data_IF_121332238077
#
_entry.id   IF_121332238077
#
_cell.length_a   1.000
_cell.length_b   1.000
_cell.length_c   1.000
_cell.angle_alpha   90.00
_cell.angle_beta   90.00
_cell.angle_gamma   90.00
#
_symmetry.space_group_name_H-M   'P 1'
#
loop_
_entity.id
_entity.type
_entity.pdbx_description
1 polymer ?
#
# COMPACT_ATOMS: atom_id res chain seq x y z
N UNK A 1 22.01 -4.96 -29.64
CA UNK A 1 21.43 -4.16 -28.47
C UNK A 1 22.65 -3.19 -27.86
N UNK A 2 21.97 -1.74 -27.10
CA UNK A 2 23.12 -0.95 -26.68
C UNK A 2 23.24 -1.96 -24.88
N UNK A 3 23.96 -1.63 -24.44
CA UNK A 3 24.30 -2.47 -22.89
C UNK A 3 23.16 -1.32 -21.93
N UNK A 4 22.38 -2.44 -21.46
CA UNK A 4 21.75 -1.56 -20.76
C UNK A 4 22.01 -1.33 -18.76
N UNK A 5 22.78 -0.26 -18.71
CA UNK A 5 23.16 0.02 -17.44
C UNK A 5 22.34 0.27 -15.93
N UNK A 6 22.32 -0.28 -15.61
CA UNK A 6 21.39 -0.54 -14.16
C UNK A 6 22.25 -0.17 -13.30
N UNK A 7 21.71 1.49 -12.35
CA UNK A 7 22.43 1.71 -11.82
C UNK A 7 22.56 1.06 -10.35
N UNK A 8 23.72 0.97 -9.50
CA UNK A 8 23.67 0.35 -8.35
C UNK A 8 23.08 0.76 -7.47
N UNK A 9 22.02 1.78 -7.45
CA UNK A 9 20.94 2.12 -6.04
C UNK A 9 19.96 2.75 -7.07
N UNK A 10 18.82 1.68 -6.91
CA UNK A 10 17.99 2.00 -7.42
C UNK A 10 16.17 2.17 -7.01
N UNK A 11 15.31 2.85 -6.34
CA UNK A 11 14.24 2.56 -6.22
C UNK A 11 13.59 2.46 -7.31
N UNK A 12 12.45 1.36 -7.01
CA UNK A 12 11.72 1.55 -8.14
C UNK A 12 10.68 2.64 -8.29
N UNK A 13 9.69 2.89 -7.31
CA UNK A 13 9.31 4.33 -7.05
C UNK A 13 9.72 5.46 -8.23
N UNK A 14 11.18 5.72 -8.29
CA UNK A 14 11.80 6.47 -8.53
C UNK A 14 11.78 6.05 -9.82
N UNK A 15 12.04 5.25 -10.12
CA UNK A 15 12.76 4.58 -12.09
C UNK A 15 11.30 4.30 -12.21
N UNK A 16 10.38 3.99 -12.11
CA UNK A 16 9.03 3.63 -12.90
C UNK A 16 8.07 5.03 -12.85
N UNK A 17 8.27 5.70 -11.92
CA UNK A 17 6.90 7.07 -11.41
C UNK A 17 7.79 8.23 -11.54
N UNK A 18 8.68 9.05 -10.86
CA UNK A 18 9.20 10.22 -10.75
C UNK A 18 10.50 10.22 -11.84
N UNK A 19 10.95 9.43 -12.58
CA UNK A 19 11.38 9.51 -14.09
C UNK A 19 10.84 10.06 -15.15
N UNK A 20 9.63 9.58 -14.82
CA UNK A 20 7.92 10.46 -16.09
C UNK A 20 7.71 11.60 -15.95
N UNK A 21 8.17 11.97 -14.20
CA UNK A 21 7.77 13.50 -14.47
C UNK A 21 8.86 14.21 -14.62
N UNK A 22 10.01 14.08 -14.55
CA UNK A 22 11.29 14.60 -14.69
C UNK A 22 11.39 14.45 -16.60
N UNK A 23 10.76 13.46 -16.76
CA UNK A 23 10.47 14.25 -18.64
C UNK A 23 9.15 13.89 -19.11
N UNK A 24 8.95 15.15 -18.08
CA UNK A 24 7.48 15.99 -18.42
C UNK A 24 6.88 15.51 -18.63
N UNK A 25 6.51 13.85 -18.72
CA UNK A 25 5.39 13.01 -18.90
C UNK A 25 4.54 12.74 -17.81
N UNK A 26 4.04 13.61 -16.66
CA UNK A 26 3.66 13.55 -15.75
C UNK A 26 1.86 13.50 -15.56
N UNK A 27 1.56 14.43 -16.72
CA UNK A 27 0.23 14.53 -16.90
C UNK A 27 -0.69 13.32 -18.00
N UNK A 28 0.27 12.25 -18.53
CA UNK A 28 0.00 10.97 -19.47
C UNK A 28 -0.47 10.14 -18.47
N UNK A 29 -2.05 9.84 -18.56
CA UNK A 29 -2.25 8.82 -18.52
C UNK A 29 -1.77 6.95 -18.31
N UNK A 30 -1.53 6.90 -16.86
CA UNK A 30 -0.72 5.64 -16.20
C UNK A 30 -1.92 4.42 -16.18
N UNK A 31 -3.01 4.62 -15.40
CA UNK A 31 -3.93 3.43 -14.96
C UNK A 31 -4.99 4.28 -15.67
N UNK A 32 -6.09 3.70 -16.28
CA UNK A 32 -7.45 3.53 -16.75
C UNK A 32 -8.28 2.31 -16.24
N UNK A 33 -9.01 3.14 -15.17
CA UNK A 33 -10.27 2.32 -14.36
C UNK A 33 -11.54 2.50 -13.78
N UNK A 34 -12.20 2.24 -14.23
CA UNK A 34 -13.60 2.64 -14.56
C UNK A 34 -13.61 3.54 -15.59
N UNK A 35 -14.40 4.71 -15.08
CA UNK A 35 -14.21 5.88 -15.71
C UNK A 35 -13.46 6.60 -15.37
N UNK A 36 -12.17 6.70 -15.03
CA UNK A 36 -11.27 7.09 -14.32
C UNK A 36 -10.00 7.16 -15.08
N UNK A 37 -9.73 8.06 -15.80
CA UNK A 37 -7.77 8.19 -15.96
C UNK A 37 -7.27 9.03 -14.84
N UNK A 38 -6.13 7.85 -14.81
CA UNK A 38 -5.42 8.47 -13.44
C UNK A 38 -3.96 8.43 -13.89
N UNK A 39 -2.97 9.96 -13.75
CA UNK A 39 -1.87 10.49 -14.56
C UNK A 39 -0.99 9.99 -13.85
N UNK A 40 0.26 9.94 -14.32
CA UNK A 40 1.68 9.36 -13.40
C UNK A 40 1.81 10.50 -12.24
N UNK A 41 1.36 11.77 -12.43
CA UNK A 41 1.53 12.49 -11.30
C UNK A 41 0.65 12.12 -10.12
N UNK A 42 -0.52 11.91 -10.39
CA UNK A 42 -1.59 11.16 -9.24
C UNK A 42 -1.51 10.07 -8.62
N UNK A 43 -0.56 9.37 -9.53
CA UNK A 43 0.14 8.27 -8.87
C UNK A 43 1.39 8.22 -8.12
N UNK A 44 2.24 9.38 -8.20
CA UNK A 44 3.21 9.64 -7.47
C UNK A 44 3.19 10.28 -6.07
N UNK A 45 1.81 11.49 -6.62
CA UNK A 45 1.34 12.17 -5.14
C UNK A 45 0.66 11.09 -3.98
N UNK A 46 -0.69 10.34 -4.46
CA UNK A 46 -0.66 9.50 -3.68
C UNK A 46 0.08 8.25 -2.96
N UNK A 47 1.22 8.16 -3.79
CA UNK A 47 2.41 7.16 -3.35
C UNK A 47 2.71 7.78 -2.76
N UNK A 48 3.48 9.63 -2.18
CA UNK A 48 3.96 10.20 -1.11
C UNK A 48 3.23 10.35 -0.21
N UNK A 49 1.71 9.89 0.03
CA UNK A 49 1.40 10.47 0.67
C UNK A 49 0.59 8.80 1.88
N UNK A 50 0.94 7.73 0.99
CA UNK A 50 1.18 6.51 1.26
C UNK A 50 2.66 6.37 2.15
N UNK A 51 3.53 6.95 1.82
CA UNK A 51 5.02 6.99 2.12
C UNK A 51 5.37 7.78 3.58
N UNK A 52 4.30 8.59 3.41
CA UNK A 52 4.58 9.60 4.72
C UNK A 52 3.11 8.84 5.74
N UNK A 53 2.81 8.39 5.45
CA UNK A 53 1.24 7.78 6.57
C UNK A 53 1.93 6.61 7.56
N UNK A 54 2.86 5.82 6.37
CA UNK A 54 3.82 4.61 6.62
C UNK A 54 5.11 5.11 7.81
N UNK A 55 5.57 5.80 7.53
CA UNK A 55 6.81 6.73 8.05
C UNK A 55 5.96 7.23 9.46
N UNK A 56 4.95 7.90 9.56
CA UNK A 56 3.68 9.01 10.87
C UNK A 56 3.54 7.26 11.67
N UNK A 57 3.55 6.51 10.87
CA UNK A 57 2.84 5.13 12.16
C UNK A 57 4.43 4.07 12.62
N UNK A 58 5.41 4.79 11.66
CA UNK A 58 6.67 4.46 12.75
C UNK A 58 6.83 3.18 12.07
N UNK A 59 6.62 2.66 10.48
CA UNK A 59 7.43 2.12 9.89
C UNK A 59 8.82 2.67 9.48
N UNK A 60 9.65 1.72 9.14
CA UNK A 60 11.37 1.55 9.17
C UNK A 60 11.59 1.02 7.71
N UNK A 61 12.70 1.22 7.30
CA UNK A 61 12.80 0.14 5.89
C UNK A 61 12.90 -1.05 6.53
N UNK A 62 12.66 -1.94 5.70
CA UNK A 62 12.76 -3.38 5.88
C UNK A 62 11.43 -4.17 6.40
N UNK A 63 10.88 -2.69 6.74
CA UNK A 63 9.22 -3.52 7.82
C UNK A 63 8.52 -4.25 6.22
N UNK A 64 8.00 -5.21 6.73
CA UNK A 64 7.22 -5.81 5.64
C UNK A 64 6.17 -5.03 5.84
N UNK A 65 4.63 -4.62 4.53
CA UNK A 65 3.32 -4.18 4.58
C UNK A 65 2.82 -5.32 3.73
N UNK A 66 1.95 -6.00 4.29
CA UNK A 66 0.99 -6.89 3.74
C UNK A 66 -0.03 -6.16 2.92
N UNK A 67 0.01 -6.33 1.28
CA UNK A 67 -1.37 -6.15 0.57
C UNK A 67 -2.07 -6.72 0.56
N UNK A 68 -3.57 -6.61 0.88
CA UNK A 68 -4.85 -7.58 0.52
C UNK A 68 -5.46 -6.49 -0.08
N UNK A 69 -5.51 -6.28 -1.51
CA UNK A 69 -5.95 -5.20 -2.27
C UNK A 69 -6.17 -5.65 -3.43
N UNK A 70 -7.06 -5.73 -3.73
CA UNK A 70 -7.95 -5.45 -5.19
C UNK A 70 -7.28 -4.82 -6.68
N UNK A 71 -7.20 -5.12 -7.95
CA UNK A 71 -7.32 -4.33 -8.70
C UNK A 71 -7.84 -3.67 -9.13
N UNK A 72 -7.13 -2.19 -8.14
CA UNK A 72 -7.62 -1.11 -8.17
C UNK A 72 -6.48 -0.06 -7.87
N UNK A 73 -6.22 1.30 -8.18
CA UNK A 73 -5.55 2.31 -8.35
C UNK A 73 -4.83 2.52 -6.85
N UNK A 74 -5.29 2.29 -5.98
CA UNK A 74 -5.45 2.07 -4.23
C UNK A 74 -3.92 1.03 -4.06
N UNK A 75 -4.01 0.03 -5.08
CA UNK A 75 -2.83 -1.14 -5.40
C UNK A 75 -1.16 -0.38 -5.41
N UNK A 76 -1.54 0.24 -6.80
CA UNK A 76 -0.33 1.15 -7.32
C UNK A 76 0.31 2.37 -6.17
N UNK A 77 -0.63 3.08 -5.87
CA UNK A 77 -0.29 3.47 -4.58
C UNK A 77 0.42 3.23 -3.22
N UNK A 78 0.00 2.13 -3.22
CA UNK A 78 -0.15 1.37 -1.90
C UNK A 78 1.41 0.80 -1.90
N UNK A 79 1.72 0.55 -3.28
CA UNK A 79 3.05 -0.73 -3.71
C UNK A 79 4.36 0.26 -4.02
N UNK A 80 3.63 1.28 -5.01
CA UNK A 80 5.02 2.29 -4.78
C UNK A 80 4.95 3.15 -3.55
N UNK A 81 4.23 3.52 -2.91
CA UNK A 81 5.00 4.06 -1.32
C UNK A 81 5.35 3.39 -0.47
N UNK A 82 5.04 2.45 -0.39
CA UNK A 82 5.99 0.94 0.29
C UNK A 82 7.39 1.32 0.12
N UNK A 83 7.12 0.91 -1.16
CA UNK A 83 8.95 0.90 -1.92
C UNK A 83 9.39 2.33 -1.62
N UNK A 84 8.78 3.11 -1.88
CA UNK A 84 9.43 4.68 -1.54
C UNK A 84 9.76 4.94 0.51
N UNK A 85 8.65 4.15 0.95
CA UNK A 85 9.56 4.68 2.26
C UNK A 85 10.31 3.11 2.47
N UNK A 86 11.04 2.47 2.06
CA UNK A 86 12.39 1.50 2.14
C UNK A 86 11.68 0.29 2.87
N UNK A 87 10.42 0.43 2.74
CA UNK A 87 9.53 -1.03 3.54
C UNK A 87 9.63 -2.24 1.97
N UNK A 88 9.14 -3.41 2.42
CA UNK A 88 9.00 -4.32 1.63
C UNK A 88 7.41 -4.38 1.47
N UNK A 89 7.16 -4.39 -0.16
CA UNK A 89 5.84 -4.65 -0.05
C UNK A 89 5.58 -6.25 -0.27
N UNK A 90 4.50 -6.82 0.79
CA UNK A 90 4.08 -8.01 0.09
C UNK A 90 2.26 -8.56 -0.37
N UNK A 91 2.49 -8.46 -1.25
CA UNK A 91 1.38 -8.97 -2.15
C UNK A 91 0.75 -10.15 -2.05
N UNK A 92 -0.15 -10.42 -1.41
CA UNK A 92 -0.91 -11.67 -1.00
C UNK A 92 -2.55 -11.93 -1.81
N UNK A 93 -3.00 -13.42 -2.20
CA UNK A 93 -3.99 -13.25 -3.08
C UNK A 93 -5.56 -12.72 -1.83
N UNK A 94 -6.18 -11.65 -2.63
CA UNK A 94 -7.35 -10.94 -1.78
C UNK A 94 -8.51 -12.26 -1.81
N UNK A 95 -8.49 -13.50 -2.25
CA UNK A 95 -9.59 -14.55 -2.02
C UNK A 95 -9.21 -15.49 -1.42
N UNK A 96 -8.09 -15.63 -0.59
CA UNK A 96 -7.95 -16.28 0.50
C UNK A 96 -9.12 -16.63 2.01
N UNK A 97 -8.59 -17.44 3.17
CA UNK A 97 -9.45 -18.34 3.50
C UNK A 97 -8.77 -17.02 5.06
N UNK A 98 -9.49 -16.98 6.01
CA UNK A 98 -9.49 -16.31 7.31
C UNK A 98 -7.57 -17.12 7.92
N UNK A 99 -7.74 -18.51 7.96
CA UNK A 99 -6.48 -19.10 8.48
C UNK A 99 -5.36 -19.48 7.34
N UNK A 100 -5.94 -19.08 6.31
CA UNK A 100 -4.90 -18.76 5.28
C UNK A 100 -4.22 -17.36 5.57
N UNK A 101 -4.75 -16.24 5.86
CA UNK A 101 -4.25 -14.98 6.33
C UNK A 101 -3.24 -15.03 7.85
N UNK A 102 -3.78 -15.48 8.22
CA UNK A 102 -3.11 -16.09 9.40
C UNK A 102 -2.22 -16.63 9.47
N UNK A 103 -1.91 -17.54 8.61
CA UNK A 103 -0.47 -18.11 8.06
C UNK A 103 0.47 -16.98 7.51
N UNK A 104 -0.16 -16.38 6.75
CA UNK A 104 0.19 -15.00 6.25
C UNK A 104 1.40 -14.17 7.87
N UNK A 105 0.31 -13.96 8.40
CA UNK A 105 0.76 -13.06 9.51
C UNK A 105 1.89 -13.40 10.26
N UNK A 106 1.73 -14.62 10.75
CA UNK A 106 2.78 -15.56 11.13
C UNK A 106 3.97 -15.98 10.05
N UNK A 107 4.28 -15.93 8.85
CA UNK A 107 5.52 -16.51 8.21
C UNK A 107 5.61 -14.86 7.56
N UNK A 108 4.86 -14.01 7.33
CA UNK A 108 5.81 -12.55 6.59
C UNK A 108 5.95 -11.15 7.77
N UNK A 109 5.00 -11.40 9.07
CA UNK A 109 5.59 -10.71 10.03
C UNK A 109 5.40 -9.26 9.87
N UNK A 110 4.27 -9.03 9.00
CA UNK A 110 4.01 -7.80 8.39
C UNK A 110 3.96 -6.62 9.61
N UNK A 111 4.38 -5.65 9.59
CA UNK A 111 4.25 -4.28 10.92
C UNK A 111 2.98 -3.78 10.46
N UNK A 112 2.26 -3.91 8.86
CA UNK A 112 1.28 -3.07 9.00
C UNK A 112 0.32 -3.88 7.52
N UNK A 113 -0.84 -3.70 7.49
CA UNK A 113 -1.84 -4.59 6.49
C UNK A 113 -2.32 -3.47 5.83
N UNK A 114 -2.49 -3.51 4.31
CA UNK A 114 -2.98 -2.48 3.77
C UNK A 114 -4.60 -3.52 2.77
N UNK A 115 -5.73 -3.12 3.85
CA UNK A 115 -6.40 -4.17 2.53
C UNK A 115 -7.90 -3.67 2.30
N UNK A 116 -8.68 -4.33 1.71
CA UNK A 116 -9.82 -3.69 0.87
C UNK A 116 -10.42 -4.02 2.00
N UNK A 117 -11.62 -3.26 2.15
CA UNK A 117 -12.79 -3.32 2.87
C UNK A 117 -14.13 -4.69 2.13
N UNK A 118 -13.57 -4.64 1.09
CA UNK A 118 -14.15 -5.99 0.81
C UNK A 118 -13.59 -7.25 1.08
N UNK A 119 -12.13 -6.91 1.38
CA UNK A 119 -11.49 -9.12 1.75
C UNK A 119 -10.98 -8.38 3.15
N UNK A 120 -11.37 -7.46 3.91
CA UNK A 120 -11.40 -7.26 5.64
C UNK A 120 -11.81 -8.25 6.49
N UNK A 121 -13.47 -8.80 5.57
CA UNK A 121 -14.11 -9.85 7.11
C UNK A 121 -13.64 -10.82 7.22
N UNK A 122 -12.22 -11.43 5.97
CA UNK A 122 -11.36 -12.86 5.73
C UNK A 122 -10.18 -12.31 7.03
N UNK A 123 -10.02 -11.25 6.95
CA UNK A 123 -8.70 -10.90 8.14
C UNK A 123 -9.27 -10.32 9.55
N UNK A 124 -10.30 -9.87 9.26
CA UNK A 124 -10.89 -9.26 10.96
C UNK A 124 -11.00 -10.15 11.86
N UNK A 125 -11.00 -11.96 11.93
CA UNK A 125 -11.12 -12.89 12.62
C UNK A 125 -9.69 -13.28 13.14
N UNK A 126 -8.42 -13.22 12.65
CA UNK A 126 -7.50 -13.59 13.19
C UNK A 126 -6.14 -12.33 13.28
N UNK A 127 -6.48 -11.51 12.58
CA UNK A 127 -5.23 -9.98 13.12
C UNK A 127 -4.88 -9.72 14.33
N UNK A 128 -5.96 -9.70 15.01
CA UNK A 128 -5.45 -9.28 16.27
C UNK A 128 -5.18 -10.48 17.27
N UNK A 129 -4.81 -11.68 17.31
CA UNK A 129 -5.01 -12.49 17.86
C UNK A 129 -3.42 -13.24 17.43
N UNK A 130 -2.71 -12.65 16.16
CA UNK A 130 -1.69 -12.81 15.60
C UNK A 130 -0.46 -12.73 16.58
N UNK A 131 0.61 -13.59 16.70
CA UNK A 131 1.97 -13.26 17.55
C UNK A 131 2.43 -12.36 17.05
N UNK A 132 2.05 -11.08 16.29
CA UNK A 132 2.41 -10.07 16.34
C UNK A 132 1.67 -9.13 15.50
N UNK A 133 0.83 -8.56 16.46
CA UNK A 133 -0.46 -8.00 15.55
C UNK A 133 0.16 -7.00 14.34
N UNK A 134 -0.19 -6.93 13.13
CA UNK A 134 -0.06 -5.43 12.37
C UNK A 134 -1.02 -4.13 12.89
N UNK A 135 -0.50 -3.31 12.09
CA UNK A 135 -1.16 -1.69 12.54
C UNK A 135 -2.38 -2.21 10.63
N UNK A 136 -3.79 -2.22 10.87
CA UNK A 136 -4.43 -2.79 9.57
C UNK A 136 -4.72 -1.38 9.03
N UNK A 137 -4.66 -0.84 7.77
CA UNK A 137 -5.12 -0.19 7.65
C UNK A 137 -6.06 -0.19 5.95
N UNK A 138 -7.65 -0.02 6.14
CA UNK A 138 -8.84 -0.06 5.62
C UNK A 138 -8.59 0.29 4.40
N UNK A 139 -8.94 0.14 3.08
CA UNK A 139 -9.66 1.03 2.27
C UNK A 139 -10.34 0.76 1.80
N UNK A 140 -11.31 1.89 2.12
CA UNK A 140 -13.16 1.79 1.76
C UNK A 140 -13.49 2.87 0.63
N UNK A 141 -13.73 2.18 -0.79
CA UNK A 141 -13.90 3.04 -1.89
C UNK A 141 -15.70 3.87 -1.77
N UNK A 142 -16.07 2.64 -1.01
CA UNK A 142 -17.82 2.83 -1.37
C UNK A 142 -18.53 2.99 -0.33
N UNK A 143 -17.81 3.63 0.90
CA UNK A 143 -18.86 4.15 2.25
C UNK A 143 -18.97 3.07 3.17
N UNK A 144 -18.32 1.79 2.52
CA UNK A 144 -18.07 0.65 4.13
C UNK A 144 -19.30 -0.24 4.33
N UNK A 145 -20.15 -0.52 3.34
CA UNK A 145 -20.83 -1.49 3.71
C UNK A 145 -20.40 -3.00 4.39
N UNK A 146 -18.82 -3.26 3.50
CA UNK A 146 -18.49 -4.34 3.71
C UNK A 146 -17.58 -4.39 5.18
N UNK A 147 -17.12 -3.26 5.43
CA UNK A 147 -16.40 -3.13 7.11
C UNK A 147 -17.34 -2.64 8.05
N UNK A 148 -18.51 -2.63 7.60
CA UNK A 148 -19.94 -2.89 8.22
C UNK A 148 -20.70 -3.93 8.28
N UNK A 149 -20.22 -5.08 8.20
CA UNK A 149 -20.70 -6.35 8.14
C UNK A 149 -19.59 -6.56 9.27
N UNK A 150 -18.48 -6.69 9.51
CA UNK A 150 -17.41 -6.99 10.31
C UNK A 150 -18.21 -6.60 11.82
N UNK A 151 -17.90 -7.28 12.90
CA UNK A 151 -18.17 -6.96 14.31
C UNK A 151 -17.73 -5.90 14.43
N UNK A 152 -18.13 -4.73 15.47
CA UNK A 152 -17.30 -3.32 15.63
C UNK A 152 -16.63 -3.33 16.69
N UNK A 153 -16.34 -4.55 17.48
CA UNK A 153 -15.37 -4.99 18.39
C UNK A 153 -13.91 -5.25 17.37
N UNK A 154 -14.24 -5.63 16.06
CA UNK A 154 -13.39 -6.46 15.13
C UNK A 154 -12.92 -4.67 14.04
N UNK A 155 -13.19 -3.87 14.42
CA UNK A 155 -13.05 -2.71 13.83
C UNK A 155 -12.33 -1.48 14.62
N UNK A 156 -12.40 -2.03 15.74
CA UNK A 156 -11.10 -0.95 16.59
C UNK A 156 -9.91 -1.07 16.64
N UNK A 157 -9.59 -0.19 16.21
CA UNK A 157 -7.90 0.38 16.33
C UNK A 157 -7.48 0.20 14.63
N UNK A 158 -8.44 -0.19 13.69
CA UNK A 158 -8.13 0.66 12.24
C UNK A 158 -7.92 1.78 12.11
N UNK A 159 -7.18 1.83 10.63
CA UNK A 159 -7.16 3.17 10.13
C UNK A 159 -7.75 3.30 9.27
N UNK A 160 -8.88 4.13 9.06
CA UNK A 160 -9.44 4.69 7.57
C UNK A 160 -8.40 5.43 6.74
N UNK A 161 -8.11 4.55 5.25
CA UNK A 161 -6.79 4.86 4.73
C UNK A 161 -7.56 6.21 3.93
N UNK A 162 -8.80 6.72 3.56
CA UNK A 162 -9.09 7.91 2.92
C UNK A 162 -9.08 9.29 4.03
N UNK A 163 -9.24 8.83 4.72
CA UNK A 163 -8.79 10.12 6.11
C UNK A 163 -7.36 10.43 6.14
N UNK A 164 -6.98 9.14 6.50
CA UNK A 164 -5.59 9.10 7.04
C UNK A 164 -4.61 9.97 5.75
N UNK A 165 -4.93 9.52 4.48
CA UNK A 165 -3.97 9.89 3.37
C UNK A 165 -4.33 11.63 2.88
N UNK A 166 -5.81 12.22 3.21
CA UNK A 166 -6.15 13.16 3.27
C UNK A 166 -5.14 14.14 3.86
N UNK A 167 -4.96 13.65 4.93
CA UNK A 167 -3.98 14.43 6.10
C UNK A 167 -2.18 14.53 5.43
N UNK A 168 -1.92 13.99 4.79
CA UNK A 168 -0.39 13.37 4.03
C UNK A 168 -0.25 14.99 2.92
N UNK A 169 1.14 14.82 3.13
CA UNK A 169 1.57 15.47 1.66
C UNK A 169 1.72 14.72 0.78
N UNK A 170 1.54 15.44 -0.76
CA UNK A 170 1.83 15.07 -1.81
C UNK A 170 3.44 14.49 -2.24
N UNK A 171 4.44 15.03 -1.20
CA UNK A 171 5.05 14.93 -2.05
C UNK A 171 5.91 14.00 -0.48
N UNK A 172 6.99 13.31 -0.96
CA UNK A 172 7.87 12.41 0.35
C UNK A 172 9.42 12.32 -0.09
N UNK A 173 10.19 12.43 0.45
CA UNK A 173 11.33 11.69 0.20
C UNK A 173 11.61 10.11 0.15
N UNK A 174 12.15 9.73 -1.48
CA UNK A 174 12.50 8.62 -1.94
C UNK A 174 13.48 7.42 -0.64
N UNK A 175 13.57 6.77 0.11
CA UNK A 175 14.22 5.96 0.45
C UNK A 175 15.21 5.46 -0.28
N UNK A 176 16.72 5.36 -0.29
CA UNK A 176 17.20 4.22 -1.21
C UNK A 176 17.19 2.89 -0.84
N UNK A 177 16.75 1.99 -1.82
CA UNK A 177 16.73 0.38 -1.68
C UNK A 177 18.51 -0.03 -1.54
N UNK A 178 18.62 -0.59 -0.45
CA UNK A 178 20.42 -0.66 -0.13
C UNK A 178 20.32 -2.01 -0.94
N UNK A 179 22.35 -2.02 -1.04
CA UNK A 179 22.89 -3.50 -1.18
C UNK A 179 22.28 -4.60 -0.04
#
# INVERSE_FOLDING_TARGET
MPAITIPDRLNMAEWFLDARLAEGRGDKTAIYYRDQEISYRAIVEASCQVTNLLRELGLRIEDRVLLLLLDTPEFAYAYFGVLRAGCVAVPANTWLTADDYAYYLEYARPRAVIVDAEVYPQLAPVWRDAAYPPIVIVVDRDGGAAVADAPAADREGTIDWSEALARQATTARTEPTYR
#
